data_IF_384791620520
#
_entry.id   IF_384791620520
#
_cell.length_a   1.000
_cell.length_b   1.000
_cell.length_c   1.000
_cell.angle_alpha   90.00
_cell.angle_beta   90.00
_cell.angle_gamma   90.00
#
_symmetry.space_group_name_H-M   'P 1'
#
loop_
_entity.id
_entity.type
_entity.pdbx_description
1 polymer ?
#
# COMPACT_ATOMS: atom_id res chain seq x y z
N UNK A 1 23.66 7.87 -67.15
CA UNK A 1 24.23 8.42 -65.47
C UNK A 1 23.75 9.52 -65.10
N UNK A 2 22.41 9.29 -64.42
CA UNK A 2 21.87 10.55 -63.95
C UNK A 2 22.78 10.61 -62.43
N UNK A 3 23.13 12.25 -62.61
CA UNK A 3 23.87 12.85 -61.28
C UNK A 3 22.67 12.98 -60.04
N UNK A 4 22.33 11.99 -59.06
CA UNK A 4 21.84 13.16 -57.97
C UNK A 4 22.42 14.09 -57.05
N UNK A 5 21.88 15.40 -57.18
CA UNK A 5 22.29 16.37 -56.61
C UNK A 5 22.05 16.28 -55.04
N UNK A 6 22.74 15.73 -54.38
CA UNK A 6 21.63 15.97 -53.07
C UNK A 6 21.76 17.66 -52.15
N UNK A 7 21.00 18.50 -52.28
CA UNK A 7 21.22 19.33 -51.51
C UNK A 7 21.13 19.30 -49.68
N UNK A 8 22.28 19.60 -49.49
CA UNK A 8 22.43 19.20 -48.28
C UNK A 8 22.22 21.04 -47.69
N UNK A 9 20.84 21.50 -47.30
CA UNK A 9 20.81 22.55 -46.46
C UNK A 9 21.29 22.59 -44.66
N UNK A 10 21.92 23.28 -44.72
CA UNK A 10 22.96 23.45 -43.31
C UNK A 10 21.08 24.30 -42.45
N UNK A 11 21.54 23.39 -41.30
CA UNK A 11 21.15 24.37 -40.36
C UNK A 11 21.72 25.90 -39.62
N UNK A 12 20.71 26.77 -39.40
CA UNK A 12 21.09 27.93 -39.43
C UNK A 12 21.19 28.58 -37.79
N UNK A 13 22.47 29.10 -37.10
CA UNK A 13 22.66 29.67 -35.95
C UNK A 13 21.61 30.32 -34.94
N UNK A 14 20.64 30.78 -35.88
CA UNK A 14 19.42 31.19 -35.22
C UNK A 14 17.79 30.33 -34.98
N UNK A 15 18.47 29.14 -36.21
CA UNK A 15 17.28 28.28 -35.73
C UNK A 15 17.38 27.01 -34.10
N UNK A 16 18.97 27.47 -34.19
CA UNK A 16 19.81 26.53 -33.30
C UNK A 16 19.10 27.49 -31.93
N UNK A 17 19.47 28.78 -31.44
CA UNK A 17 19.48 29.24 -31.17
C UNK A 17 17.72 29.56 -30.01
N UNK A 18 17.01 29.97 -30.89
CA UNK A 18 15.51 29.36 -30.56
C UNK A 18 14.89 28.88 -30.38
N UNK A 19 15.64 27.30 -30.65
CA UNK A 19 15.06 26.12 -30.28
C UNK A 19 15.91 25.90 -28.45
N UNK A 20 16.77 26.25 -28.49
CA UNK A 20 17.50 25.73 -27.10
C UNK A 20 16.83 26.99 -26.16
N UNK A 21 16.34 28.37 -26.54
CA UNK A 21 15.52 29.45 -25.75
C UNK A 21 13.70 28.64 -25.67
N UNK A 22 13.43 28.16 -26.20
CA UNK A 22 11.96 27.34 -26.53
C UNK A 22 12.14 26.55 -25.13
N UNK A 23 13.05 25.66 -25.52
CA UNK A 23 13.16 24.13 -25.01
C UNK A 23 13.71 24.84 -23.08
N UNK A 24 14.39 25.94 -22.95
CA UNK A 24 14.88 26.28 -21.46
C UNK A 24 13.46 27.02 -21.21
N UNK A 25 12.48 27.48 -21.44
CA UNK A 25 11.47 28.20 -20.92
C UNK A 25 10.21 26.60 -20.94
N UNK A 26 10.07 25.82 -21.75
CA UNK A 26 9.06 24.60 -21.51
C UNK A 26 9.80 23.76 -20.55
N UNK A 27 10.74 23.36 -20.25
CA UNK A 27 11.48 22.67 -18.89
C UNK A 27 10.96 22.81 -17.67
N UNK A 28 11.30 24.92 -17.38
CA UNK A 28 11.21 25.25 -16.22
C UNK A 28 9.56 25.29 -15.47
N UNK A 29 8.63 24.99 -16.86
CA UNK A 29 7.14 24.84 -16.51
C UNK A 29 6.98 23.25 -16.30
N UNK A 30 7.39 22.59 -16.90
CA UNK A 30 7.27 21.21 -16.45
C UNK A 30 7.66 20.10 -15.13
N UNK A 31 8.57 21.18 -14.46
CA UNK A 31 9.17 20.35 -13.04
C UNK A 31 8.00 20.87 -11.95
N UNK A 32 7.10 22.05 -12.52
CA UNK A 32 6.05 22.30 -11.54
C UNK A 32 4.85 21.55 -10.88
N UNK A 33 4.55 21.03 -11.77
CA UNK A 33 3.81 20.04 -11.74
C UNK A 33 3.45 18.45 -11.57
N UNK A 34 5.51 18.26 -11.23
CA UNK A 34 4.96 17.00 -10.11
C UNK A 34 5.12 17.47 -9.11
N UNK A 35 3.61 17.48 -8.62
CA UNK A 35 3.48 17.24 -7.17
C UNK A 35 4.28 16.00 -6.33
N UNK A 36 5.44 15.96 -6.25
CA UNK A 36 6.07 13.92 -6.00
C UNK A 36 5.82 13.78 -4.60
N UNK A 37 4.84 14.82 -3.54
CA UNK A 37 4.67 14.71 -2.09
C UNK A 37 3.56 13.63 -2.63
N UNK A 38 2.32 13.99 -3.20
CA UNK A 38 1.40 13.41 -2.82
C UNK A 38 1.33 12.18 -4.12
N UNK A 39 2.32 11.84 -4.70
CA UNK A 39 2.08 10.56 -5.86
C UNK A 39 3.39 9.23 -5.04
N UNK A 40 4.08 10.25 -4.21
CA UNK A 40 4.84 9.04 -3.01
C UNK A 40 3.63 8.58 -1.92
N UNK A 41 2.79 9.41 -1.23
CA UNK A 41 1.64 9.13 -0.17
C UNK A 41 0.79 7.79 -1.22
N UNK A 42 0.61 8.15 -2.06
CA UNK A 42 -0.60 7.07 -3.22
C UNK A 42 0.74 5.35 -3.27
N UNK A 43 1.90 5.89 -3.42
CA UNK A 43 2.71 4.25 -3.85
C UNK A 43 2.62 3.93 -2.78
N UNK A 44 3.17 4.45 -1.47
CA UNK A 44 3.32 3.68 0.11
C UNK A 44 1.64 3.45 0.85
N UNK A 45 0.57 4.01 0.21
CA UNK A 45 -1.25 3.44 0.59
C UNK A 45 -1.42 2.04 -0.34
N UNK A 46 -1.03 1.86 -1.55
CA UNK A 46 -0.88 1.00 -2.41
C UNK A 46 -0.01 -0.09 -1.68
N UNK A 47 0.99 -0.03 -1.86
CA UNK A 47 1.76 -1.06 -0.70
C UNK A 47 1.36 -1.49 0.67
N UNK A 48 0.79 -0.95 1.29
CA UNK A 48 0.36 -0.93 2.61
C UNK A 48 -1.40 -1.92 2.27
N UNK A 49 -1.24 -1.73 1.04
CA UNK A 49 -2.91 -2.04 0.79
C UNK A 49 -2.15 -4.16 -0.13
N UNK A 50 -1.53 -4.53 -0.82
CA UNK A 50 -1.11 -5.52 -0.70
C UNK A 50 -0.53 -6.13 -0.08
N UNK A 51 0.34 -5.55 1.09
CA UNK A 51 0.68 -5.83 2.25
C UNK A 51 -0.11 -6.23 3.14
N UNK A 52 -1.59 -5.27 3.70
CA UNK A 52 -2.66 -5.95 4.61
C UNK A 52 -3.08 -7.37 3.55
N UNK A 53 -3.33 -7.38 2.61
CA UNK A 53 -4.18 -8.74 2.07
C UNK A 53 -3.15 -9.64 2.25
N UNK A 54 -1.93 -9.94 1.80
CA UNK A 54 -0.95 -11.03 2.14
C UNK A 54 -0.90 -11.45 3.15
N UNK A 55 -1.15 -10.35 4.23
CA UNK A 55 -0.73 -11.06 5.77
C UNK A 55 -2.36 -11.33 6.12
N UNK A 56 -3.48 -10.83 5.94
CA UNK A 56 -4.81 -11.42 6.07
C UNK A 56 -4.67 -12.91 5.48
N UNK A 57 -4.16 -13.09 4.31
CA UNK A 57 -4.43 -14.21 3.36
C UNK A 57 -3.45 -15.20 3.74
N UNK A 58 -2.48 -14.93 4.46
CA UNK A 58 -1.77 -15.98 5.40
C UNK A 58 -2.36 -16.25 6.58
N UNK A 59 -2.57 -15.48 6.94
CA UNK A 59 -3.66 -15.58 8.48
C UNK A 59 -4.84 -16.80 8.15
N UNK A 60 -5.30 -16.83 7.15
CA UNK A 60 -6.58 -17.64 6.53
C UNK A 60 -5.91 -18.52 6.25
N UNK A 61 -5.07 -19.10 5.66
CA UNK A 61 -4.06 -19.74 4.83
C UNK A 61 -3.55 -20.79 6.42
N UNK A 62 -2.65 -20.30 7.87
CA UNK A 62 -3.00 -20.51 8.99
C UNK A 62 -4.19 -21.22 9.50
N UNK A 63 -5.24 -20.83 9.43
CA UNK A 63 -6.68 -20.79 10.10
C UNK A 63 -7.36 -21.90 8.90
N UNK A 64 -6.92 -22.57 7.68
CA UNK A 64 -6.92 -24.08 7.49
C UNK A 64 -5.95 -24.70 7.74
N UNK A 65 -4.88 -24.53 7.75
CA UNK A 65 -4.02 -25.72 8.46
C UNK A 65 -3.95 -26.31 9.89
N UNK A 66 -4.09 -25.37 10.90
CA UNK A 66 -4.02 -25.19 12.23
C UNK A 66 -5.21 -25.17 12.71
N UNK A 67 -7.01 -24.88 11.79
CA UNK A 67 -7.86 -24.79 12.58
C UNK A 67 -7.96 -23.76 13.41
N UNK A 68 -7.56 -23.09 13.73
CA UNK A 68 -7.38 -21.97 15.11
C UNK A 68 -6.73 -20.46 14.54
N UNK A 69 -7.05 -19.32 14.95
CA UNK A 69 -6.73 -18.00 14.74
C UNK A 69 -4.99 -17.79 14.97
N UNK A 70 -4.16 -17.51 14.87
CA UNK A 70 -3.27 -16.96 15.56
C UNK A 70 -3.72 -16.64 16.90
N UNK A 71 -3.43 -16.68 18.47
CA UNK A 71 -3.65 -15.49 19.47
C UNK A 71 -2.55 -15.05 19.86
N UNK A 72 -3.05 -13.24 20.29
CA UNK A 72 -2.09 -12.45 20.59
C UNK A 72 -2.39 -12.03 22.32
N UNK A 73 -1.40 -11.51 22.80
CA UNK A 73 -1.45 -11.15 24.11
C UNK A 73 -1.05 -9.67 23.96
N UNK A 74 -1.48 -8.83 24.64
CA UNK A 74 -0.82 -7.51 25.13
C UNK A 74 0.38 -7.62 25.29
N UNK A 75 1.46 -8.46 25.07
CA UNK A 75 2.84 -8.41 25.01
C UNK A 75 3.46 -8.30 23.80
N UNK A 76 2.30 -8.85 22.63
CA UNK A 76 2.67 -9.09 21.16
C UNK A 76 2.67 -7.70 20.55
N UNK A 77 2.18 -6.73 21.27
CA UNK A 77 2.16 -5.76 20.29
C UNK A 77 1.33 -5.76 19.11
N UNK A 78 0.08 -6.37 18.71
CA UNK A 78 -0.03 -6.77 18.23
C UNK A 78 0.51 -7.10 16.26
N UNK A 79 1.43 -7.96 16.80
CA UNK A 79 2.23 -8.61 15.71
C UNK A 79 2.21 -10.28 15.98
N UNK A 80 1.13 -11.49 15.45
CA UNK A 80 1.03 -12.38 15.91
C UNK A 80 2.20 -13.02 15.92
N UNK A 81 3.50 -12.91 15.25
CA UNK A 81 4.64 -13.94 14.91
C UNK A 81 5.41 -13.87 16.35
N UNK A 82 4.89 -12.55 17.54
CA UNK A 82 5.55 -12.64 18.31
C UNK A 82 5.48 -13.43 19.55
N UNK A 83 4.50 -14.44 19.02
CA UNK A 83 3.55 -15.11 20.21
C UNK A 83 3.98 -16.33 20.02
N UNK A 84 4.76 -17.13 21.12
CA UNK A 84 5.55 -18.62 20.82
C UNK A 84 4.32 -19.82 20.48
N UNK A 85 3.05 -19.57 21.33
CA UNK A 85 1.94 -20.00 20.62
C UNK A 85 1.78 -20.44 19.68
N UNK A 86 1.99 -19.79 18.85
CA UNK A 86 1.18 -19.98 17.48
C UNK A 86 2.58 -21.11 16.80
N UNK A 87 2.63 -21.98 17.04
CA UNK A 87 3.38 -23.16 16.26
C UNK A 87 3.15 -22.82 14.85
N UNK A 88 4.19 -23.09 14.29
CA UNK A 88 3.75 -23.21 12.52
C UNK A 88 3.62 -21.77 11.74
N UNK A 89 3.03 -20.98 12.56
CA UNK A 89 2.78 -19.54 11.82
C UNK A 89 3.60 -18.95 10.89
N UNK A 90 4.96 -19.21 11.25
CA UNK A 90 6.48 -18.77 10.31
C UNK A 90 6.57 -19.56 9.08
N UNK A 91 5.52 -20.25 8.84
CA UNK A 91 5.73 -21.37 7.31
C UNK A 91 4.72 -20.76 6.64
N UNK A 92 3.53 -19.93 6.75
CA UNK A 92 2.82 -19.14 6.11
C UNK A 92 2.81 -17.78 6.34
N UNK A 93 3.62 -17.33 7.64
CA UNK A 93 3.69 -15.89 7.11
C UNK A 93 5.18 -15.68 7.78
N UNK A 94 6.41 -15.54 6.79
CA UNK A 94 7.98 -15.39 7.08
C UNK A 94 8.15 -14.19 8.27
N UNK A 95 7.43 -12.82 7.91
CA UNK A 95 7.48 -11.99 8.37
C UNK A 95 5.92 -10.66 8.59
N UNK A 96 6.37 -9.73 9.52
CA UNK A 96 4.78 -9.23 9.49
C UNK A 96 5.81 -7.62 9.16
N UNK A 97 5.02 -6.90 8.54
CA UNK A 97 4.80 -5.42 7.81
C UNK A 97 4.91 -4.49 8.98
N UNK A 98 5.89 -3.76 8.81
CA UNK A 98 5.75 -2.85 10.08
C UNK A 98 4.81 -1.54 10.01
N UNK A 99 4.48 -1.86 11.22
CA UNK A 99 3.36 -0.22 11.09
C UNK A 99 1.43 -1.14 11.21
N UNK A 100 1.57 -2.79 10.91
CA UNK A 100 0.46 -3.03 11.06
C UNK A 100 -0.09 -3.66 12.20
N UNK A 101 -1.00 -3.65 11.74
CA UNK A 101 -1.80 -4.26 13.65
C UNK A 101 -2.79 -5.14 13.42
N UNK A 102 -2.31 -6.36 14.44
CA UNK A 102 -3.05 -7.62 14.69
C UNK A 102 -4.20 -7.52 15.69
N UNK A 103 -5.54 -7.97 15.72
CA UNK A 103 -6.58 -8.06 16.27
C UNK A 103 -6.84 -10.08 16.46
N UNK A 104 -7.41 -10.25 17.61
CA UNK A 104 -7.99 -11.42 17.88
C UNK A 104 -9.17 -11.36 18.69
N UNK A 105 -10.09 -12.16 18.53
CA UNK A 105 -11.06 -11.91 19.36
C UNK A 105 -11.96 -13.58 19.25
N UNK A 106 -11.47 -13.95 20.75
CA UNK A 106 -11.25 -15.61 20.62
C UNK A 106 -12.95 -16.01 21.26
N UNK A 107 -14.10 -14.88 22.43
CA UNK A 107 -15.18 -15.26 21.99
C UNK A 107 -15.80 -15.24 20.86
N UNK A 108 -15.41 -14.33 19.65
CA UNK A 108 -16.87 -14.53 18.13
C UNK A 108 -15.39 -14.86 17.39
N UNK A 109 -13.86 -15.78 17.40
CA UNK A 109 -13.34 -16.44 16.69
C UNK A 109 -13.14 -15.58 15.34
N UNK A 110 -12.79 -14.23 14.99
CA UNK A 110 -12.67 -13.20 14.63
C UNK A 110 -11.47 -12.91 14.40
N UNK A 111 -10.87 -12.40 13.48
CA UNK A 111 -9.44 -11.40 13.33
C UNK A 111 -9.41 -10.35 12.74
N UNK A 112 -9.29 -9.08 13.02
CA UNK A 112 -8.94 -8.05 12.36
C UNK A 112 -7.43 -8.00 11.97
N UNK A 113 -6.53 -7.35 10.39
CA UNK A 113 -5.25 -6.51 10.22
C UNK A 113 -5.72 -5.36 10.02
N UNK A 114 -5.34 -4.33 10.38
CA UNK A 114 -5.13 -2.65 10.31
C UNK A 114 -4.17 -2.30 10.21
N UNK A 115 -3.68 -1.00 9.15
CA UNK A 115 -2.53 -0.24 8.96
C UNK A 115 -3.34 1.32 8.97
N UNK A 116 -2.72 1.96 9.66
CA UNK A 116 -2.75 3.81 9.41
C UNK A 116 -2.43 4.19 8.39
N UNK A 117 -3.48 5.31 7.60
CA UNK A 117 -3.39 5.73 6.33
C UNK A 117 -2.83 7.17 6.90
N UNK A 118 -1.47 7.56 6.02
CA UNK A 118 -0.77 8.53 6.53
C UNK A 118 -1.18 10.45 6.21
N UNK A 119 -2.69 10.06 5.85
CA UNK A 119 -3.14 11.81 4.86
C UNK A 119 -4.57 12.17 6.38
N UNK A 120 -5.23 11.12 6.71
CA UNK A 120 -5.91 11.85 7.62
C UNK A 120 -6.04 11.00 8.90
N UNK A 121 -5.38 10.02 9.19
CA UNK A 121 -5.42 9.37 10.33
C UNK A 121 -6.06 7.94 10.68
N UNK A 122 -7.07 7.78 9.46
CA UNK A 122 -8.00 6.82 9.32
C UNK A 122 -7.04 5.28 8.93
N UNK A 123 -8.03 4.23 8.78
CA UNK A 123 -7.57 3.18 8.95
C UNK A 123 -7.86 2.19 7.65
N UNK A 124 -6.79 1.40 6.84
CA UNK A 124 -7.33 0.17 6.12
C UNK A 124 -7.71 -0.95 6.97
N UNK A 125 -8.61 -1.54 6.77
CA UNK A 125 -8.69 -2.61 7.99
C UNK A 125 -9.25 -4.09 7.27
N UNK A 126 -8.91 -4.95 7.35
CA UNK A 126 -9.92 -6.41 7.07
C UNK A 126 -9.99 -6.97 8.39
N UNK A 127 -11.26 -8.05 7.76
CA UNK A 127 -11.77 -8.07 9.09
C UNK A 127 -12.34 -9.73 8.43
N UNK A 128 -12.10 -11.20 9.11
CA UNK A 128 -12.54 -12.44 8.89
C UNK A 128 -14.23 -12.33 8.36
N UNK A 129 -14.98 -11.98 9.16
CA UNK A 129 -16.12 -12.07 9.00
C UNK A 129 -17.06 -11.51 7.34
N UNK A 130 -16.03 -10.44 6.86
CA UNK A 130 -16.24 -9.41 5.43
C UNK A 130 -15.12 -9.43 4.25
N UNK A 131 -14.53 -10.20 4.42
CA UNK A 131 -13.36 -11.29 3.35
C UNK A 131 -13.10 -9.57 2.59
N UNK A 132 -13.45 -8.17 2.98
CA UNK A 132 -12.78 -6.99 2.37
C UNK A 132 -12.24 -6.02 2.53
N UNK A 133 -11.45 -5.39 2.39
CA UNK A 133 -10.92 -4.91 2.87
C UNK A 133 -11.71 -2.95 3.34
N UNK A 134 -11.53 -2.36 4.17
CA UNK A 134 -12.52 -1.18 4.33
C UNK A 134 -11.56 -0.01 5.29
N UNK A 135 -12.00 0.79 4.61
CA UNK A 135 -11.39 2.13 5.27
C UNK A 135 -12.71 2.57 6.79
N UNK A 136 -11.52 2.61 7.80
CA UNK A 136 -12.64 2.91 9.04
C UNK A 136 -11.86 4.17 9.76
N UNK A 137 -12.93 4.73 10.88
CA UNK A 137 -12.13 5.50 11.44
C UNK A 137 -11.46 5.39 12.56
N UNK A 138 -10.52 6.36 12.99
CA UNK A 138 -9.53 5.95 14.11
C UNK A 138 -9.86 5.48 15.37
N UNK A 139 -11.23 5.72 15.53
CA UNK A 139 -12.62 5.03 17.05
C UNK A 139 -12.64 3.47 16.57
N UNK A 140 -12.53 3.60 15.44
CA UNK A 140 -12.63 1.70 15.10
C UNK A 140 -11.58 0.13 15.25
N UNK A 141 -10.33 1.54 15.57
CA UNK A 141 -8.39 0.98 15.25
C UNK A 141 -8.71 -0.35 15.87
N UNK A 142 -9.03 -0.76 16.82
CA UNK A 142 -8.80 -1.34 18.12
C UNK A 142 -9.89 -2.67 18.15
N UNK A 143 -10.86 -2.41 17.05
CA UNK A 143 -12.22 -3.62 17.44
C UNK A 143 -12.01 -4.62 16.53
N UNK A 144 -12.57 -5.92 16.51
CA UNK A 144 -12.38 -7.19 15.86
C UNK A 144 -13.87 -6.91 14.95
N UNK A 145 -15.08 -6.30 15.43
CA UNK A 145 -16.48 -5.94 14.77
C UNK A 145 -16.45 -5.10 13.62
N UNK A 146 -17.30 -5.15 12.59
CA UNK A 146 -18.05 -4.16 11.68
C UNK A 146 -18.71 -2.80 12.49
N UNK A 147 -17.64 -1.86 12.59
CA UNK A 147 -18.26 -0.42 13.33
C UNK A 147 -19.31 -0.05 12.19
N UNK A 148 -20.29 1.03 12.03
CA UNK A 148 -21.31 1.34 11.16
C UNK A 148 -20.16 2.46 10.41
N UNK A 149 -19.04 2.90 10.58
CA UNK A 149 -17.88 4.31 9.84
C UNK A 149 -17.14 3.50 9.61
N UNK A 150 -17.05 2.33 8.48
CA UNK A 150 -16.28 1.72 7.46
C UNK A 150 -17.06 1.50 5.78
N UNK A 151 -15.94 2.27 5.25
CA UNK A 151 -16.52 2.17 3.80
C UNK A 151 -15.91 1.17 3.32
N UNK A 152 -16.28 0.61 2.13
CA UNK A 152 -15.80 -0.39 1.54
C UNK A 152 -14.66 -0.01 0.53
N UNK A 153 -13.24 -0.55 -0.06
CA UNK A 153 -12.86 0.74 -0.60
C UNK A 153 -12.66 -0.08 -2.42
N UNK A 154 -12.99 0.34 -3.21
CA UNK A 154 -12.93 0.00 -5.04
C UNK A 154 -12.19 -0.61 -5.36
#
# INVERSE_FOLDING_TARGET
MGKYRSKEGGLTLIELMIVVLVLGVLSGISISVVNRGQQQGRAKDAVNLSSLTKAASAIESYYYGEGNYPVITAADNGNPLLNSTNISLDVYLKTWPDGFFYLYDSASGTFAVYVKRNVDGNFYKYISTDTVIKLCNKSNSQTTTVVSACTVIP
#
